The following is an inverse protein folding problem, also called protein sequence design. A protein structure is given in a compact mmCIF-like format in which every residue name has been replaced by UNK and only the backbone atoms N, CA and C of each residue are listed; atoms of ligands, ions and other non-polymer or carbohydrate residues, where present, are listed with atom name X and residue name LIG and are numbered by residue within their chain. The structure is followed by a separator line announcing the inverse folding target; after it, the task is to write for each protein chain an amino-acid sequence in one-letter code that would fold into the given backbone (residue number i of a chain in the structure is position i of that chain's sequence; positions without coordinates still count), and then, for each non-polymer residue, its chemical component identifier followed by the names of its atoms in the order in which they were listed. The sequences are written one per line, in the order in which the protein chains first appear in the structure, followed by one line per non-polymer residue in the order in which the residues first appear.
data_IF_497693339716
#
_entry.id   IF_497693339716
#
_cell.length_a   1.000
_cell.length_b   1.000
_cell.length_c   1.000
_cell.angle_alpha   90.00
_cell.angle_beta   90.00
_cell.angle_gamma   90.00
#
_symmetry.space_group_name_H-M   'P 1'
#
loop_
_entity.id
_entity.type
_entity.pdbx_description
1 polymer ?
#
# COMPACT_ATOMS: atom_id res chain seq x y z
N UNK A 1 9.48 -30.73 32.46
CA UNK A 1 8.20 -29.31 32.45
C UNK A 1 9.97 -27.72 31.87
N UNK A 2 10.50 -27.90 30.81
CA UNK A 2 11.15 -27.30 30.07
C UNK A 2 11.28 -27.25 28.32
N UNK A 3 9.79 -27.74 27.94
CA UNK A 3 10.48 -27.61 26.65
C UNK A 3 8.92 -27.04 25.51
N UNK A 4 7.94 -26.31 26.38
CA UNK A 4 6.77 -26.09 25.86
C UNK A 4 6.34 -24.26 25.75
N UNK A 5 7.45 -23.78 26.12
CA UNK A 5 7.34 -22.03 26.36
C UNK A 5 7.96 -21.41 25.33
N UNK A 6 9.29 -22.15 23.97
CA UNK A 6 10.00 -22.04 22.99
C UNK A 6 8.83 -21.94 21.87
N UNK A 7 7.34 -22.71 21.78
CA UNK A 7 7.11 -23.01 20.94
C UNK A 7 6.18 -21.55 20.28
N UNK A 8 5.63 -21.00 21.48
CA UNK A 8 5.07 -19.85 21.15
C UNK A 8 5.14 -18.93 20.71
N UNK A 9 6.51 -18.84 21.02
CA UNK A 9 7.13 -17.52 20.72
C UNK A 9 7.73 -17.60 19.05
N UNK A 10 7.57 -18.42 18.39
CA UNK A 10 7.45 -18.80 16.88
C UNK A 10 6.38 -18.16 16.15
N UNK A 11 4.84 -18.16 16.42
CA UNK A 11 3.84 -18.43 16.33
C UNK A 11 3.37 -17.05 15.77
N UNK A 12 3.87 -16.11 17.07
CA UNK A 12 3.56 -14.48 16.85
C UNK A 12 4.44 -13.94 15.57
N UNK A 13 5.25 -14.18 14.89
CA UNK A 13 6.16 -13.63 13.88
C UNK A 13 5.23 -13.53 12.54
N UNK A 14 4.00 -13.80 12.24
CA UNK A 14 3.76 -13.90 10.89
C UNK A 14 2.27 -13.09 10.71
N UNK A 15 2.70 -12.12 11.52
CA UNK A 15 1.33 -10.67 11.62
C UNK A 15 2.16 -9.64 11.04
N UNK A 16 2.92 -10.48 9.63
CA UNK A 16 3.50 -8.78 8.82
C UNK A 16 2.47 -9.00 7.54
N UNK A 17 0.92 -8.80 7.55
CA UNK A 17 0.72 -8.26 6.59
C UNK A 17 0.26 -6.24 7.05
N UNK A 18 1.69 -5.95 6.44
CA UNK A 18 1.51 -4.47 6.46
C UNK A 18 1.05 -4.49 5.11
N UNK A 19 -0.53 -3.92 5.34
CA UNK A 19 -1.03 -3.65 3.89
C UNK A 19 -0.79 -2.42 3.41
N UNK A 20 -0.25 -2.21 2.29
CA UNK A 20 0.74 -1.08 1.57
C UNK A 20 -0.13 -0.58 0.98
N UNK A 21 -1.26 -1.12 0.31
CA UNK A 21 -2.37 -0.45 -0.58
C UNK A 21 -3.66 -0.06 0.81
N UNK A 22 -4.67 0.77 -0.06
CA UNK A 22 -5.95 1.01 0.42
C UNK A 22 -6.34 0.49 -0.14
N UNK A 23 -7.62 -0.28 0.23
CA UNK A 23 -8.82 -0.80 -0.88
C UNK A 23 -10.30 -0.45 -0.62
N UNK A 24 -10.82 0.13 -1.53
CA UNK A 24 -12.33 0.43 -1.48
C UNK A 24 -13.24 -0.93 -0.48
N UNK A 25 -14.36 -0.59 -0.17
CA UNK A 25 -15.13 -1.33 0.59
C UNK A 25 -15.78 -2.80 -0.74
N UNK A 26 -15.99 -2.69 -1.85
CA UNK A 26 -16.41 -3.03 -2.79
C UNK A 26 -15.09 -4.42 -3.76
N UNK A 27 -13.93 -4.18 -2.87
CA UNK A 27 -12.66 -5.43 -2.83
C UNK A 27 -12.95 -6.38 -2.02
N UNK A 28 -12.94 -7.51 -3.00
CA UNK A 28 -12.53 -8.71 -2.36
C UNK A 28 -11.07 -9.49 -2.99
N UNK A 29 -11.09 -10.13 -1.81
CA UNK A 29 -9.51 -11.18 -2.58
C UNK A 29 -9.78 -11.94 -3.25
N UNK A 30 -11.15 -12.58 -3.88
CA UNK A 30 -11.40 -13.24 -5.41
C UNK A 30 -11.88 -12.23 -6.67
N UNK A 31 -11.53 -10.92 -6.11
CA UNK A 31 -11.74 -9.81 -7.39
C UNK A 31 -10.29 -10.19 -8.61
N UNK A 32 -10.80 -10.50 -9.53
CA UNK A 32 -9.44 -10.41 -10.95
C UNK A 32 -8.56 -9.09 -10.72
N UNK A 33 -7.70 -9.57 -10.77
CA UNK A 33 -6.65 -8.43 -10.49
C UNK A 33 -6.16 -7.95 -8.85
N UNK A 34 -6.66 -8.49 -8.14
CA UNK A 34 -6.16 -8.69 -6.69
C UNK A 34 -4.64 -8.93 -6.17
N UNK A 35 -4.30 -9.80 -6.90
CA UNK A 35 -3.07 -10.67 -6.67
C UNK A 35 -1.57 -10.01 -7.15
N UNK A 36 -2.04 -9.10 -8.40
CA UNK A 36 -1.25 -8.54 -8.66
C UNK A 36 -1.10 -6.94 -8.26
N UNK A 37 -1.97 -6.54 -7.80
CA UNK A 37 -1.94 -5.01 -6.58
C UNK A 37 -1.82 -5.10 -5.63
N UNK A 38 -2.22 -6.08 -4.77
CA UNK A 38 -2.34 -6.20 -3.41
C UNK A 38 -1.18 -5.98 -2.69
N UNK A 39 0.03 -6.08 -2.97
CA UNK A 39 1.55 -6.09 -2.17
C UNK A 39 1.81 -4.36 -2.86
N UNK A 40 1.62 -3.56 -3.81
CA UNK A 40 1.35 -2.23 -4.15
C UNK A 40 1.38 -1.41 -3.43
N UNK A 41 1.60 0.49 -3.57
CA UNK A 41 1.57 1.14 -2.83
C UNK A 41 0.08 2.21 -3.73
N UNK A 42 -0.76 1.53 -3.54
CA UNK A 42 -1.96 2.38 -4.23
C UNK A 42 -3.42 2.20 -4.31
N UNK A 43 -4.14 3.15 -3.97
CA UNK A 43 -5.51 3.01 -3.89
C UNK A 43 -6.36 2.03 -4.62
N UNK A 44 -6.89 1.19 -4.28
CA UNK A 44 -7.37 0.44 -5.50
C UNK A 44 -9.26 0.65 -5.29
N UNK A 45 -9.54 0.63 -6.24
CA UNK A 45 -10.94 0.62 -6.38
C UNK A 45 -11.26 -0.89 -7.61
N UNK A 46 -12.65 -1.25 -6.77
CA UNK A 46 -12.59 -2.35 -7.55
C UNK A 46 -14.22 -2.38 -8.62
N UNK A 47 -14.50 -0.91 -9.71
CA UNK A 47 -15.30 -0.77 -10.57
C UNK A 47 -15.49 -1.99 -11.32
N UNK A 48 -16.61 -2.55 -11.34
CA UNK A 48 -17.23 -3.93 -11.90
C UNK A 48 -17.03 -4.98 -11.30
N UNK A 49 -16.32 -5.25 -10.17
CA UNK A 49 -15.61 -6.33 -9.62
C UNK A 49 -14.23 -6.52 -10.30
N UNK A 50 -13.50 -5.73 -11.01
CA UNK A 50 -12.20 -5.56 -11.05
C UNK A 50 -11.44 -4.88 -10.36
N UNK A 51 -10.27 -5.04 -9.41
CA UNK A 51 -8.81 -4.35 -9.12
C UNK A 51 -8.36 -3.66 -9.83
N UNK A 52 -8.00 -1.99 -9.66
CA UNK A 52 -8.10 -1.08 -10.54
C UNK A 52 -6.69 -0.21 -9.37
N UNK A 53 -5.82 -0.03 -9.41
CA UNK A 53 -4.81 0.63 -8.74
C UNK A 53 -4.94 2.23 -9.12
N UNK A 54 -5.61 3.07 -8.27
CA UNK A 54 -5.33 4.78 -8.18
C UNK A 54 -3.88 5.41 -8.77
N UNK A 55 -3.76 5.93 -9.63
CA UNK A 55 -2.18 6.37 -9.01
C UNK A 55 -2.09 7.19 -7.66
N UNK A 56 -1.17 7.78 -7.05
CA UNK A 56 -1.08 8.59 -6.14
C UNK A 56 -1.32 9.89 -5.95
N UNK A 57 -1.98 10.35 -5.35
CA UNK A 57 -2.97 11.54 -5.56
C UNK A 57 -1.71 12.47 -6.16
N UNK A 58 -2.75 13.24 -7.04
CA UNK A 58 -1.71 14.49 -7.37
C UNK A 58 -1.67 15.58 -6.07
N UNK A 59 -1.32 15.22 -5.75
CA UNK A 59 0.10 16.69 -4.94
C UNK A 59 0.42 17.81 -6.03
N UNK A 60 -0.11 18.96 -5.90
CA UNK A 60 0.04 19.79 -6.71
C UNK A 60 0.96 20.98 -6.07
N UNK A 61 2.41 21.24 -7.05
CA UNK A 61 2.90 22.42 -6.67
C UNK A 61 2.99 23.58 -6.23
N UNK A 62 3.00 23.99 -4.89
CA UNK A 62 3.04 25.01 -5.17
C UNK A 62 2.80 26.16 -6.06
N UNK A 63 1.74 27.30 -6.09
CA UNK A 63 2.08 28.73 -7.16
C UNK A 63 3.62 28.69 -7.20
N UNK A 64 4.03 28.89 -8.85
CA UNK A 64 5.44 28.80 -8.93
C UNK A 64 6.74 27.83 -8.49
N UNK A 65 6.40 26.62 -8.89
CA UNK A 65 7.08 26.14 -8.54
C UNK A 65 6.71 24.81 -9.45
N UNK A 66 7.64 24.15 -9.91
CA UNK A 66 7.00 23.05 -11.14
C UNK A 66 7.66 21.82 -10.40
N UNK A 67 6.91 20.49 -10.92
CA UNK A 67 7.01 19.37 -10.78
C UNK A 67 8.42 18.96 -11.07
N UNK A 68 9.99 18.82 -10.03
CA UNK A 68 10.83 18.15 -10.67
C UNK A 68 10.92 16.45 -10.81
N UNK A 69 10.25 15.72 -9.90
CA UNK A 69 10.28 14.26 -9.58
C UNK A 69 9.28 13.74 -8.57
N UNK A 70 9.09 12.86 -8.15
CA UNK A 70 8.79 12.45 -6.51
C UNK A 70 9.84 11.41 -5.86
N UNK A 71 9.39 11.78 -4.81
CA UNK A 71 10.21 10.86 -3.72
C UNK A 71 10.31 9.58 -4.02
N UNK A 72 11.46 8.81 -3.61
CA UNK A 72 11.07 7.30 -3.98
C UNK A 72 9.69 6.50 -2.99
N UNK A 73 8.84 5.69 -3.69
CA UNK A 73 8.12 5.16 -2.50
C UNK A 73 8.26 3.99 -1.47
N UNK A 74 7.93 4.92 -0.33
CA UNK A 74 8.28 3.90 0.76
C UNK A 74 7.70 3.30 1.08
N UNK A 75 7.74 1.66 0.68
CA UNK A 75 6.94 0.12 1.18
C UNK A 75 7.15 -0.30 2.31
N UNK A 76 7.63 0.82 3.68
CA UNK A 76 7.18 0.77 4.95
C UNK A 76 5.74 1.16 5.49
N UNK A 77 4.97 1.98 4.49
CA UNK A 77 3.85 2.60 4.54
C UNK A 77 2.57 2.39 4.17
N UNK A 78 1.90 2.56 4.36
CA UNK A 78 0.94 2.43 4.05
C UNK A 78 -0.06 3.49 2.97
N UNK A 79 -0.92 3.09 2.13
CA UNK A 79 -1.03 4.76 1.07
C UNK A 79 -1.83 5.09 1.90
N UNK A 80 -1.32 6.59 1.63
CA UNK A 80 -1.23 7.83 0.66
C UNK A 80 0.06 7.74 1.17
N UNK A 81 0.88 7.21 2.19
CA UNK A 81 2.16 7.37 2.90
C UNK A 81 3.44 7.11 2.09
N UNK A 82 3.28 5.54 1.40
CA UNK A 82 3.87 4.66 0.61
C UNK A 82 4.11 5.87 -0.71
N UNK A 83 3.79 6.74 -0.88
CA UNK A 83 3.38 7.05 -3.00
C UNK A 83 4.35 8.33 -3.04
N UNK A 84 5.03 8.23 -1.70
CA UNK A 84 6.26 9.51 -2.18
C UNK A 84 5.64 11.14 -1.98
N UNK A 85 6.37 11.92 -1.60
CA UNK A 85 6.00 13.51 -1.88
C UNK A 85 6.24 14.10 -3.24
N UNK A 86 5.61 14.70 -4.09
CA UNK A 86 5.83 15.46 -5.15
C UNK A 86 6.78 16.72 -4.96
N UNK A 87 7.97 16.03 -5.34
CA UNK A 87 9.01 17.58 -4.95
C UNK A 87 9.37 18.33 -6.26
N UNK A 88 9.15 19.47 -5.54
CA UNK A 88 9.40 21.08 -6.62
C UNK A 88 10.21 21.63 -6.29
N UNK A 89 10.41 22.20 -7.78
CA UNK A 89 11.23 23.73 -7.42
C UNK A 89 11.19 25.03 -8.73
#
# INVERSE_FOLDING_TARGET
MKSIIFVGCLLMLVHVSMQISIWDDNCHEDTPGFQEVKNLCFHISCPNNVAQPHACMNDICPPGQNPIGRESDDNSKTYPGCCGKLICQ
#
